data_IF_020122328186
#
_entry.id   IF_020122328186
#
_cell.length_a   1.000
_cell.length_b   1.000
_cell.length_c   1.000
_cell.angle_alpha   90.00
_cell.angle_beta   90.00
_cell.angle_gamma   90.00
#
_symmetry.space_group_name_H-M   'P 1'
#
loop_
_entity.id
_entity.type
_entity.pdbx_description
1 polymer ?
#
# COMPACT_ATOMS: atom_id res chain seq x y z
N UNK A 1 -17.27 -12.44 -32.06
CA UNK A 1 -17.33 -10.94 -31.75
C UNK A 1 -18.15 -10.96 -30.70
N UNK A 2 -16.87 -10.88 -29.16
CA UNK A 2 -17.10 -10.59 -27.92
C UNK A 2 -17.85 -8.74 -28.04
N UNK A 3 -18.99 -8.39 -27.79
CA UNK A 3 -19.37 -6.63 -27.51
C UNK A 3 -19.06 -6.81 -26.30
N UNK A 4 -17.60 -5.79 -26.06
CA UNK A 4 -17.43 -5.01 -25.48
C UNK A 4 -18.63 -4.27 -24.71
N UNK A 5 -18.91 -4.60 -23.55
CA UNK A 5 -20.47 -3.59 -22.84
C UNK A 5 -19.27 -2.41 -22.69
N UNK A 6 -19.90 -1.11 -22.92
CA UNK A 6 -19.55 0.05 -22.03
C UNK A 6 -20.07 0.11 -20.67
N UNK A 7 -18.75 0.11 -19.80
CA UNK A 7 -19.24 0.77 -18.73
C UNK A 7 -19.91 1.47 -18.50
N UNK A 8 -20.94 1.16 -17.02
CA UNK A 8 -22.16 1.97 -17.11
C UNK A 8 -21.50 3.45 -17.01
N UNK A 9 -22.39 4.39 -17.30
CA UNK A 9 -22.04 6.04 -17.35
C UNK A 9 -22.08 6.16 -15.69
N UNK A 10 -21.15 6.61 -14.84
CA UNK A 10 -20.95 7.04 -13.64
C UNK A 10 -22.21 8.10 -13.29
N UNK A 11 -22.42 8.10 -12.87
CA UNK A 11 -24.04 9.48 -11.93
C UNK A 11 -23.20 10.16 -11.60
N UNK A 12 -23.92 11.02 -12.05
CA UNK A 12 -23.33 12.69 -12.01
C UNK A 12 -22.61 12.96 -10.45
N UNK A 13 -20.90 13.40 -10.41
CA UNK A 13 -20.33 13.57 -8.82
C UNK A 13 -20.53 14.66 -8.87
N UNK A 14 -21.59 14.89 -7.35
CA UNK A 14 -21.52 16.15 -6.89
C UNK A 14 -20.11 17.02 -6.07
N UNK A 15 -19.33 18.02 -6.94
CA UNK A 15 -17.88 18.35 -6.73
C UNK A 15 -17.99 19.06 -5.13
N UNK A 16 -17.06 18.60 -4.23
CA UNK A 16 -17.28 19.69 -3.35
C UNK A 16 -16.34 20.79 -3.56
N UNK A 17 -16.20 22.06 -3.26
CA UNK A 17 -15.66 23.14 -3.10
C UNK A 17 -15.43 24.19 -2.90
N UNK A 18 -14.23 24.55 -2.40
CA UNK A 18 -13.72 25.20 -1.24
C UNK A 18 -13.38 26.59 -1.82
N UNK A 19 -14.06 27.82 -1.49
CA UNK A 19 -13.87 28.70 -1.97
C UNK A 19 -12.57 29.46 -0.96
N UNK A 20 -12.38 30.07 -1.28
CA UNK A 20 -11.17 31.09 -0.63
C UNK A 20 -11.30 32.49 -1.01
N UNK A 21 -11.62 33.37 -0.37
CA UNK A 21 -11.78 35.15 -0.95
C UNK A 21 -12.11 35.54 0.74
N UNK A 22 -11.14 36.88 0.33
CA UNK A 22 -11.39 37.92 1.84
C UNK A 22 -12.86 38.77 1.15
N UNK A 23 -12.57 38.77 0.18
CA UNK A 23 -14.22 39.39 0.05
C UNK A 23 -15.49 38.74 -0.10
N UNK A 24 -16.21 39.39 0.48
CA UNK A 24 -17.59 38.33 0.93
C UNK A 24 -18.45 38.75 -0.43
N UNK A 25 -18.69 39.71 -1.00
CA UNK A 25 -19.18 40.01 -2.74
C UNK A 25 -19.10 38.86 -3.71
N UNK A 26 -17.58 38.82 -3.84
CA UNK A 26 -16.75 37.69 -4.67
C UNK A 26 -17.24 36.09 -4.65
N UNK A 27 -17.37 35.73 -3.17
CA UNK A 27 -17.46 34.13 -2.27
C UNK A 27 -18.90 34.28 -2.67
N UNK A 28 -19.96 35.41 -2.40
CA UNK A 28 -21.72 35.20 -2.81
C UNK A 28 -21.45 34.80 -4.38
N UNK A 29 -20.66 35.79 -5.46
CA UNK A 29 -21.29 35.81 -7.01
C UNK A 29 -20.64 34.25 -7.20
N UNK A 30 -19.49 33.89 -6.88
CA UNK A 30 -19.19 32.63 -7.21
C UNK A 30 -20.16 31.62 -6.83
N UNK A 31 -20.96 31.65 -5.53
CA UNK A 31 -21.58 30.26 -5.52
C UNK A 31 -23.00 30.51 -6.05
N UNK A 32 -23.66 31.61 -6.18
CA UNK A 32 -24.67 31.80 -6.64
C UNK A 32 -24.11 31.21 -8.15
N UNK A 33 -22.92 31.89 -9.19
CA UNK A 33 -22.86 31.00 -10.24
C UNK A 33 -22.67 29.46 -10.62
N UNK A 34 -22.06 28.37 -9.11
CA UNK A 34 -22.18 27.61 -9.67
C UNK A 34 -23.28 26.65 -8.93
N UNK A 35 -23.96 27.35 -8.25
CA UNK A 35 -25.87 26.68 -7.80
C UNK A 35 -26.69 27.01 -8.93
N UNK A 36 -26.12 27.56 -9.97
CA UNK A 36 -26.91 27.96 -11.22
C UNK A 36 -26.85 26.67 -12.14
N UNK A 37 -25.10 26.82 -12.54
CA UNK A 37 -24.89 25.73 -13.10
C UNK A 37 -24.96 24.46 -12.99
N UNK A 38 -24.74 24.05 -11.90
CA UNK A 38 -24.71 22.53 -11.63
C UNK A 38 -24.86 22.24 -10.11
N UNK A 39 -24.69 21.06 -10.01
CA UNK A 39 -24.44 20.37 -8.75
C UNK A 39 -23.38 20.48 -7.80
N UNK A 40 -23.28 21.57 -7.06
CA UNK A 40 -21.84 21.95 -6.14
C UNK A 40 -22.28 22.04 -4.88
N UNK A 41 -21.32 21.62 -4.18
CA UNK A 41 -21.57 21.92 -2.66
C UNK A 41 -20.28 23.08 -2.32
N UNK A 42 -20.38 23.66 -1.97
CA UNK A 42 -19.60 25.22 -1.58
C UNK A 42 -19.13 24.98 -0.20
N UNK A 43 -18.46 25.76 0.02
CA UNK A 43 -17.95 26.03 1.71
C UNK A 43 -17.03 27.24 0.89
N UNK A 44 -16.60 28.57 2.43
CA UNK A 44 -16.05 29.41 1.78
C UNK A 44 -14.84 29.61 2.77
N UNK A 45 -13.75 30.36 3.27
CA UNK A 45 -12.90 30.51 3.57
C UNK A 45 -12.33 31.79 3.87
N UNK A 46 -12.29 32.61 4.39
CA UNK A 46 -12.17 33.97 4.18
C UNK A 46 -10.50 34.72 4.41
N UNK A 47 -9.64 33.87 5.05
CA UNK A 47 -8.33 33.96 5.18
C UNK A 47 -7.98 32.36 5.22
N UNK A 48 -6.25 32.49 4.80
CA UNK A 48 -5.30 30.81 4.95
C UNK A 48 -5.84 30.24 6.16
N UNK A 49 -6.05 30.48 6.99
CA UNK A 49 -5.69 29.69 8.22
C UNK A 49 -6.74 28.88 8.59
N UNK A 50 -8.35 29.39 7.91
CA UNK A 50 -9.54 29.35 7.84
C UNK A 50 -9.53 28.12 6.76
N UNK A 51 -9.05 28.18 5.22
CA UNK A 51 -8.94 27.32 4.76
C UNK A 51 -7.87 25.95 4.55
N UNK A 52 -7.05 26.15 5.40
CA UNK A 52 -6.48 24.91 6.22
C UNK A 52 -7.20 24.04 7.20
N UNK A 53 -7.98 24.86 8.77
CA UNK A 53 -8.80 24.35 8.96
C UNK A 53 -9.46 23.23 8.57
N UNK A 54 -10.64 24.10 7.58
CA UNK A 54 -11.40 23.31 6.78
C UNK A 54 -10.84 21.86 5.50
N UNK A 55 -9.37 22.45 5.21
CA UNK A 55 -8.99 20.93 4.85
C UNK A 55 -8.71 20.22 5.34
N UNK A 56 -8.20 19.78 6.91
CA UNK A 56 -7.94 19.33 8.04
C UNK A 56 -9.07 17.98 7.88
N UNK A 57 -10.36 18.80 8.12
CA UNK A 57 -11.48 18.06 8.54
C UNK A 57 -12.38 17.36 7.40
N UNK A 58 -12.46 18.61 6.46
CA UNK A 58 -12.69 17.76 5.21
C UNK A 58 -12.57 17.22 4.13
N UNK A 59 -13.63 16.57 3.25
CA UNK A 59 -12.58 16.36 1.50
C UNK A 59 -13.61 17.53 0.66
N UNK A 60 -12.60 17.48 0.24
CA UNK A 60 -12.76 18.83 -1.11
C UNK A 60 -12.24 18.28 -2.43
N UNK A 61 -12.68 18.82 -3.70
CA UNK A 61 -12.29 18.20 -5.10
C UNK A 61 -11.59 19.26 -5.67
N UNK A 62 -11.93 20.57 -4.90
CA UNK A 62 -11.26 21.46 -5.96
C UNK A 62 -11.34 22.90 -4.55
N UNK A 63 -10.12 23.72 -4.73
CA UNK A 63 -10.01 24.97 -4.61
C UNK A 63 -10.34 25.76 -5.47
N UNK A 64 -10.97 27.04 -5.12
CA UNK A 64 -10.72 27.96 -5.66
C UNK A 64 -10.06 29.31 -4.67
N UNK A 65 -9.47 29.96 -5.27
CA UNK A 65 -8.38 30.55 -4.56
C UNK A 65 -8.14 32.11 -5.00
N UNK A 66 -8.36 32.91 -4.79
CA UNK A 66 -8.18 34.60 -4.83
C UNK A 66 -6.85 34.80 -4.86
N UNK A 67 -6.19 35.33 -5.84
CA UNK A 67 -4.86 35.85 -6.60
C UNK A 67 -4.14 37.32 -5.45
N UNK A 68 -5.99 37.86 -4.77
CA UNK A 68 -5.42 38.93 -4.13
C UNK A 68 -4.81 38.74 -2.52
N UNK A 69 -5.09 37.42 -2.21
CA UNK A 69 -4.62 36.64 -1.27
C UNK A 69 -2.88 36.01 -1.19
N UNK A 70 -2.01 36.23 -2.66
CA UNK A 70 -0.77 35.73 -3.17
C UNK A 70 0.13 36.65 -2.58
N UNK A 71 -0.11 37.96 -2.22
CA UNK A 71 1.14 38.30 -1.15
C UNK A 71 1.69 37.17 -0.33
N UNK A 72 2.13 36.71 -0.57
CA UNK A 72 3.03 35.50 0.21
C UNK A 72 2.31 34.44 0.57
N UNK A 73 1.16 34.70 1.28
CA UNK A 73 -0.10 33.62 1.71
C UNK A 73 -0.58 32.50 0.58
N UNK A 74 -0.58 33.04 -0.08
CA UNK A 74 -1.92 32.29 -0.96
C UNK A 74 -0.12 31.07 -1.84
N UNK A 75 0.80 31.40 -1.84
CA UNK A 75 2.03 30.71 -2.30
C UNK A 75 1.73 29.31 -1.17
N UNK A 76 1.92 29.57 -0.08
CA UNK A 76 2.24 28.84 1.10
C UNK A 76 0.63 27.79 0.85
N UNK A 77 -0.27 28.02 0.36
CA UNK A 77 -1.55 27.43 0.45
C UNK A 77 -1.64 26.07 -0.71
N UNK A 78 -0.91 27.12 -1.80
CA UNK A 78 -0.88 26.09 -2.63
C UNK A 78 0.04 25.04 -2.26
N UNK A 79 1.16 25.38 -1.84
CA UNK A 79 2.24 24.77 -1.47
C UNK A 79 1.88 23.58 -0.42
N UNK A 80 0.99 24.09 0.64
CA UNK A 80 0.69 23.14 1.45
C UNK A 80 -0.37 22.20 1.39
N UNK A 81 -1.23 22.19 -0.19
CA UNK A 81 -2.04 21.50 -0.67
C UNK A 81 -1.76 20.54 -1.55
N UNK A 82 -0.41 20.99 -2.09
CA UNK A 82 0.16 20.01 -2.91
C UNK A 82 1.08 19.15 -1.90
N UNK A 83 1.72 19.66 -1.00
CA UNK A 83 2.02 18.78 0.34
C UNK A 83 1.31 17.71 0.95
N UNK A 84 0.00 18.36 1.73
CA UNK A 84 -1.01 17.21 2.46
C UNK A 84 -2.07 16.81 1.51
N UNK A 85 -2.32 17.69 0.68
CA UNK A 85 -3.86 17.65 0.04
C UNK A 85 -3.71 17.19 -1.59
N UNK A 86 -3.14 16.70 -2.12
CA UNK A 86 -2.67 16.60 -3.44
C UNK A 86 -3.95 16.12 -4.03
N UNK A 87 -4.81 15.59 -3.63
CA UNK A 87 -6.11 15.27 -3.86
C UNK A 87 -7.24 16.32 -4.14
N UNK A 88 -6.71 17.88 -3.90
CA UNK A 88 -7.44 18.59 -4.27
C UNK A 88 -6.97 19.15 -5.18
N UNK A 89 -8.15 19.79 -6.37
CA UNK A 89 -7.21 20.55 -7.45
C UNK A 89 -7.25 22.27 -7.01
N UNK A 90 -6.26 22.96 -7.73
CA UNK A 90 -6.41 24.53 -7.29
C UNK A 90 -6.56 25.30 -8.67
N UNK A 91 -7.50 25.91 -8.73
CA UNK A 91 -8.01 27.07 -9.95
C UNK A 91 -7.74 27.75 -8.94
N UNK A 92 -7.23 29.12 -9.54
CA UNK A 92 -6.86 30.50 -9.08
C UNK A 92 -7.99 31.71 -9.86
N UNK A 93 -8.58 32.37 -8.91
CA UNK A 93 -9.04 33.56 -9.10
C UNK A 93 -7.98 35.11 -9.23
N UNK A 94 -8.48 35.45 -10.25
CA UNK A 94 -7.16 37.09 -10.63
C UNK A 94 -8.36 38.29 -10.91
N UNK A 95 -7.50 38.62 -10.64
CA UNK A 95 -8.29 40.72 -10.98
C UNK A 95 -7.79 41.20 -11.70
N UNK A 96 -6.90 41.02 -12.09
CA UNK A 96 -5.92 41.64 -13.39
C UNK A 96 -6.29 41.31 -14.78
N UNK A 97 -5.15 42.17 -15.34
CA UNK A 97 -5.89 41.98 -16.97
C UNK A 97 -4.51 41.39 -17.40
N UNK A 98 -3.94 40.96 -16.66
CA UNK A 98 -2.19 40.39 -17.15
C UNK A 98 -2.33 38.79 -16.36
N UNK A 99 -2.89 37.76 -17.40
CA UNK A 99 -2.17 36.20 -17.47
C UNK A 99 -1.17 35.80 -17.12
N UNK A 100 0.30 37.04 -16.80
CA UNK A 100 1.74 37.21 -16.46
C UNK A 100 1.27 36.81 -14.50
N UNK A 101 0.40 37.10 -14.19
CA UNK A 101 0.35 36.85 -12.60
C UNK A 101 -0.13 35.67 -12.24
N UNK A 102 -0.42 34.91 -13.05
CA UNK A 102 -1.09 33.04 -13.12
C UNK A 102 0.17 32.53 -13.12
N UNK A 103 1.10 32.78 -13.85
CA UNK A 103 2.23 32.07 -14.47
C UNK A 103 3.41 31.47 -13.19
N UNK A 104 3.08 32.19 -11.92
CA UNK A 104 3.77 31.77 -10.54
C UNK A 104 3.02 30.75 -10.11
N UNK A 105 1.95 31.10 -10.18
CA UNK A 105 1.45 30.14 -9.45
C UNK A 105 1.40 28.69 -10.36
N UNK A 106 0.69 28.49 -11.11
CA UNK A 106 1.24 27.49 -12.09
C UNK A 106 2.32 26.67 -11.76
N UNK A 107 3.12 27.47 -11.75
CA UNK A 107 4.78 26.92 -11.26
C UNK A 107 4.48 26.21 -10.10
N UNK A 108 3.92 26.79 -9.32
CA UNK A 108 3.85 26.29 -7.67
C UNK A 108 2.58 25.02 -7.62
N UNK A 109 2.14 24.83 -9.05
CA UNK A 109 1.37 23.97 -8.63
C UNK A 109 -0.32 23.86 -8.47
N UNK A 110 -1.04 25.15 -9.20
CA UNK A 110 -2.54 25.66 -9.29
C UNK A 110 -2.56 24.45 -10.93
N UNK A 111 -3.85 24.20 -10.83
CA UNK A 111 -4.08 23.71 -12.02
C UNK A 111 -4.59 24.36 -13.35
N UNK A 112 -5.23 25.37 -12.89
CA UNK A 112 -5.65 26.40 -13.86
C UNK A 112 -5.91 27.72 -12.99
N UNK A 113 -6.54 29.24 -13.90
CA UNK A 113 -6.91 30.25 -13.65
C UNK A 113 -7.94 30.62 -14.19
N UNK A 114 -8.77 31.54 -13.90
CA UNK A 114 -10.06 32.36 -14.06
C UNK A 114 -9.93 33.77 -14.10
N UNK A 115 -9.70 34.59 -14.69
CA UNK A 115 -9.88 35.82 -14.39
C UNK A 115 -11.77 36.28 -13.57
N UNK A 116 -11.45 36.85 -12.72
CA UNK A 116 -12.88 37.41 -12.05
C UNK A 116 -13.70 38.38 -12.80
N UNK A 117 -13.06 39.12 -14.02
CA UNK A 117 -14.22 39.82 -15.11
C UNK A 117 -14.69 38.75 -15.72
N UNK A 118 -14.50 37.55 -16.19
CA UNK A 118 -15.27 36.67 -16.38
C UNK A 118 -16.14 35.82 -15.94
N UNK A 119 -16.19 36.32 -14.60
CA UNK A 119 -17.24 35.58 -13.89
C UNK A 119 -18.74 35.62 -14.21
N UNK A 120 -18.94 36.78 -15.07
CA UNK A 120 -20.03 36.60 -15.69
C UNK A 120 -21.08 35.50 -16.64
N UNK A 121 -20.35 34.53 -16.47
CA UNK A 121 -20.51 33.53 -18.12
C UNK A 121 -20.37 32.06 -16.61
N UNK A 122 -21.13 32.24 -16.00
CA UNK A 122 -21.12 30.77 -14.92
C UNK A 122 -20.50 29.48 -15.30
N UNK A 123 -20.99 29.11 -17.06
CA UNK A 123 -20.37 28.16 -17.46
C UNK A 123 -18.58 27.69 -17.73
N UNK A 124 -18.10 29.13 -17.96
CA UNK A 124 -16.60 28.98 -17.97
C UNK A 124 -16.03 28.84 -16.72
N UNK A 125 -16.38 29.62 -15.50
CA UNK A 125 -16.08 28.76 -14.06
C UNK A 125 -16.51 27.16 -13.99
N UNK A 126 -17.59 26.86 -14.25
CA UNK A 126 -17.62 25.31 -14.65
C UNK A 126 -17.04 24.31 -14.66
N UNK A 127 -16.66 24.99 -16.58
CA UNK A 127 -15.56 24.22 -17.64
C UNK A 127 -14.50 24.25 -16.48
N UNK A 128 -13.74 25.46 -16.22
CA UNK A 128 -12.03 25.64 -15.95
C UNK A 128 -12.30 24.83 -14.24
N UNK A 129 -13.18 24.76 -12.91
CA UNK A 129 -13.37 23.91 -12.43
C UNK A 129 -13.03 22.18 -12.73
N UNK A 130 -14.10 21.65 -13.23
CA UNK A 130 -14.47 20.29 -13.77
C UNK A 130 -12.80 20.18 -14.94
N UNK A 131 -12.32 20.62 -15.55
CA UNK A 131 -11.44 20.81 -16.23
C UNK A 131 -9.92 20.29 -15.11
N UNK A 132 -10.13 21.68 -14.11
CA UNK A 132 -8.71 21.22 -13.16
C UNK A 132 -8.86 20.14 -12.41
N UNK A 133 -9.82 19.48 -11.58
CA UNK A 133 -10.66 18.38 -11.28
C UNK A 133 -10.06 17.14 -12.10
N UNK A 134 -10.38 16.93 -13.63
CA UNK A 134 -10.23 16.02 -13.98
C UNK A 134 -8.60 15.77 -14.63
N UNK A 135 -7.63 17.10 -14.60
CA UNK A 135 -6.23 17.00 -14.94
C UNK A 135 -6.01 16.66 -13.86
N UNK A 136 -6.26 17.18 -12.31
CA UNK A 136 -6.01 16.63 -11.18
C UNK A 136 -6.31 14.84 -10.55
N UNK A 137 -7.21 14.53 -11.08
CA UNK A 137 -7.80 13.01 -10.95
C UNK A 137 -6.70 12.21 -12.13
N UNK A 138 -6.35 12.90 -13.18
CA UNK A 138 -5.82 12.03 -14.40
C UNK A 138 -3.85 12.02 -14.22
N UNK A 139 -4.01 13.47 -13.01
CA UNK A 139 -2.39 12.98 -13.22
C UNK A 139 -2.10 12.14 -11.61
N UNK A 140 -2.73 12.45 -10.46
CA UNK A 140 -2.86 11.01 -9.16
C UNK A 140 -2.94 9.80 -10.16
N UNK A 141 -3.86 9.34 -10.89
CA UNK A 141 -4.42 8.13 -11.83
C UNK A 141 -2.96 7.38 -12.20
N UNK A 142 -2.16 8.59 -13.19
CA UNK A 142 -0.79 8.13 -13.10
C UNK A 142 0.34 8.02 -12.54
N UNK A 143 0.20 8.96 -11.41
CA UNK A 143 1.29 8.43 -10.34
C UNK A 143 1.18 7.24 -9.67
N UNK A 144 -0.15 6.99 -9.58
CA UNK A 144 -0.84 5.75 -8.71
C UNK A 144 -0.13 4.40 -9.14
N UNK A 145 -0.48 4.41 -10.98
CA UNK A 145 -0.20 3.93 -11.75
C UNK A 145 1.65 3.26 -11.80
N UNK A 146 2.26 4.21 -11.96
CA UNK A 146 3.83 4.22 -12.24
C UNK A 146 4.55 3.53 -10.85
N UNK A 147 3.83 4.29 -9.56
CA UNK A 147 4.25 3.36 -8.24
C UNK A 147 3.21 1.92 -8.23
N UNK A 148 2.30 1.51 -8.87
CA UNK A 148 2.03 0.05 -8.82
C UNK A 148 2.76 -0.47 -9.87
N UNK A 149 3.15 -0.04 -10.73
CA UNK A 149 4.08 -0.86 -11.84
C UNK A 149 5.61 -0.60 -10.98
N UNK A 150 5.89 0.08 -10.60
CA UNK A 150 7.14 0.30 -9.87
C UNK A 150 7.44 -0.90 -9.33
N UNK A 151 6.52 -1.29 -7.73
CA UNK A 151 6.22 -1.96 -7.15
C UNK A 151 6.29 -3.24 -7.79
N UNK A 152 5.27 -3.85 -8.72
CA UNK A 152 4.88 -5.13 -9.52
C UNK A 152 6.56 -5.21 -10.50
N UNK A 153 7.49 -4.39 -10.77
CA UNK A 153 8.59 -4.84 -11.06
C UNK A 153 9.04 -5.14 -10.08
N UNK A 154 9.37 -4.69 -9.18
CA UNK A 154 10.25 -5.01 -7.71
C UNK A 154 9.84 -5.78 -6.60
N UNK A 155 8.73 -6.44 -6.97
CA UNK A 155 8.43 -7.28 -5.57
C UNK A 155 7.97 -9.11 -6.19
N UNK A 156 8.39 -9.58 -5.40
CA UNK A 156 7.92 -11.11 -5.67
C UNK A 156 6.42 -11.53 -5.26
N UNK A 157 5.12 -12.06 -6.57
CA UNK A 157 4.52 -12.18 -6.03
C UNK A 157 4.36 -13.36 -5.05
N UNK A 158 4.73 -14.45 -4.99
CA UNK A 158 4.41 -15.35 -4.12
C UNK A 158 4.64 -15.04 -2.77
N UNK A 159 6.18 -14.29 -2.43
CA UNK A 159 6.64 -13.80 -1.34
C UNK A 159 6.02 -12.38 -0.66
N UNK A 160 6.02 -11.82 -1.36
CA UNK A 160 5.96 -10.38 -0.87
C UNK A 160 6.86 -9.71 -0.55
N UNK A 161 8.30 -10.29 -0.77
CA UNK A 161 9.36 -9.53 -0.58
C UNK A 161 10.01 -9.25 -2.06
N UNK A 162 11.02 -8.74 -1.98
CA UNK A 162 11.42 -8.07 -2.82
C UNK A 162 12.11 -8.74 -4.26
N UNK A 163 11.87 -8.81 -5.17
CA UNK A 163 12.13 -9.86 -6.67
C UNK A 163 13.97 -9.92 -6.55
N UNK A 164 14.37 -10.81 -7.67
CA UNK A 164 15.66 -10.73 -8.45
C UNK A 164 15.87 -9.45 -8.55
N UNK A 165 15.59 -8.80 -9.33
CA UNK A 165 15.72 -7.40 -10.15
C UNK A 165 16.16 -6.45 -9.02
N UNK A 166 15.28 -6.01 -8.17
CA UNK A 166 15.35 -5.23 -6.84
C UNK A 166 16.61 -5.50 -6.03
N UNK A 167 17.24 -6.91 -5.77
CA UNK A 167 17.98 -7.38 -5.22
C UNK A 167 19.24 -6.80 -5.95
N UNK A 168 19.62 -7.40 -7.01
CA UNK A 168 20.37 -6.57 -8.02
C UNK A 168 21.02 -5.55 -8.22
N UNK A 169 19.79 -4.56 -7.93
CA UNK A 169 20.41 -3.14 -8.02
C UNK A 169 20.15 -2.90 -6.49
N UNK A 170 19.58 -3.28 -5.51
CA UNK A 170 20.44 -2.49 -3.99
C UNK A 170 21.24 -3.24 -3.80
N UNK A 171 22.03 -4.33 -3.95
CA UNK A 171 23.15 -5.04 -3.92
C UNK A 171 24.37 -4.16 -4.42
N UNK A 172 24.43 -3.61 -5.66
CA UNK A 172 24.97 -2.52 -6.79
C UNK A 172 24.97 -1.34 -5.31
N UNK A 173 24.01 -1.28 -5.27
CA UNK A 173 23.68 0.29 -4.78
C UNK A 173 25.09 0.52 -3.63
N UNK A 174 24.27 -0.39 -2.71
CA UNK A 174 25.27 -1.02 -0.96
C UNK A 174 26.36 -0.80 -1.16
N UNK A 175 27.05 -1.75 -2.49
CA UNK A 175 28.36 -2.12 -2.57
C UNK A 175 28.87 -0.62 -3.12
N UNK A 176 28.12 0.42 -3.65
CA UNK A 176 29.15 1.19 -4.11
C UNK A 176 29.05 2.66 -2.64
N UNK A 177 28.36 2.75 -2.32
CA UNK A 177 28.08 3.41 -0.95
C UNK A 177 29.05 2.67 0.09
N UNK A 178 29.33 1.26 -0.14
CA UNK A 178 30.28 0.74 1.26
C UNK A 178 31.59 1.23 0.49
N UNK A 179 31.85 0.85 -0.76
CA UNK A 179 33.43 1.62 -1.09
C UNK A 179 33.80 2.64 -0.83
N UNK A 180 32.33 3.99 -1.01
CA UNK A 180 32.75 5.15 -0.35
C UNK A 180 32.92 5.38 1.02
N UNK A 181 32.39 4.91 1.68
CA UNK A 181 32.14 4.80 2.94
C UNK A 181 33.27 4.10 3.86
N UNK A 182 34.05 3.20 3.11
CA UNK A 182 34.75 2.35 3.78
C UNK A 182 34.08 1.16 4.77
N UNK A 183 32.95 1.06 4.81
CA UNK A 183 31.76 0.45 5.29
C UNK A 183 31.61 -1.49 5.20
N UNK A 184 31.60 -2.11 5.68
CA UNK A 184 31.31 -3.29 5.18
C UNK A 184 30.31 -3.76 4.93
N UNK A 185 30.21 -5.03 4.06
CA UNK A 185 28.44 -4.95 3.64
C UNK A 185 28.71 -7.24 3.44
N UNK A 186 27.48 -7.28 4.27
CA UNK A 186 27.37 -8.58 3.93
C UNK A 186 26.08 -9.25 3.89
N UNK A 187 26.51 -10.57 2.77
CA UNK A 187 25.58 -10.90 2.01
C UNK A 187 24.99 -12.30 2.36
N UNK A 188 24.00 -12.61 2.85
CA UNK A 188 23.64 -13.82 3.09
C UNK A 188 22.54 -14.13 2.37
N UNK A 189 22.92 -15.70 1.53
CA UNK A 189 21.82 -16.36 0.88
C UNK A 189 21.57 -17.51 1.82
N UNK A 190 20.17 -17.61 1.60
CA UNK A 190 19.63 -18.62 2.15
C UNK A 190 18.94 -19.49 1.12
N UNK A 191 19.06 -20.58 0.93
CA UNK A 191 18.00 -21.89 0.57
C UNK A 191 17.46 -23.02 1.37
N UNK A 192 16.10 -23.23 0.56
CA UNK A 192 15.50 -24.14 1.28
C UNK A 192 15.55 -25.48 0.77
N UNK A 193 15.97 -26.36 2.11
CA UNK A 193 16.39 -28.05 1.53
C UNK A 193 15.21 -28.48 1.56
N UNK A 194 14.99 -29.45 0.35
CA UNK A 194 14.40 -30.15 0.16
C UNK A 194 13.32 -30.05 -1.10
N UNK A 195 12.78 -28.96 -1.13
CA UNK A 195 11.47 -28.00 -1.75
C UNK A 195 11.53 -29.02 -3.67
N UNK A 196 12.33 -29.18 -3.86
CA UNK A 196 11.92 -30.15 -5.20
C UNK A 196 11.30 -31.28 -4.93
N UNK A 197 11.86 -32.04 -3.81
CA UNK A 197 11.15 -33.43 -3.74
C UNK A 197 9.79 -33.49 -2.94
N UNK A 198 9.95 -32.18 -1.84
CA UNK A 198 8.08 -31.90 -1.69
C UNK A 198 7.38 -31.91 -2.74
N UNK A 199 7.65 -30.73 -4.13
CA UNK A 199 6.89 -30.49 -5.09
C UNK A 199 6.75 -31.64 -5.72
N UNK A 200 7.83 -32.82 -5.82
CA UNK A 200 7.25 -34.16 -6.62
C UNK A 200 6.78 -34.89 -5.75
N UNK A 201 6.51 -35.13 -4.50
CA UNK A 201 5.62 -35.91 -3.33
C UNK A 201 4.68 -34.95 -3.31
N UNK A 202 3.92 -34.16 -3.38
CA UNK A 202 3.16 -33.51 -2.30
C UNK A 202 2.76 -32.30 -2.96
N UNK A 203 2.87 -31.48 -4.19
CA UNK A 203 2.82 -31.00 -5.26
C UNK A 203 3.07 -29.49 -5.07
N UNK A 204 2.78 -28.67 -6.38
CA UNK A 204 3.54 -26.90 -5.86
C UNK A 204 2.91 -26.47 -5.28
N UNK A 205 1.54 -26.74 -4.75
CA UNK A 205 1.18 -26.12 -3.61
C UNK A 205 1.47 -25.96 -2.29
N UNK A 206 2.58 -27.27 -1.58
CA UNK A 206 2.67 -27.33 -0.44
C UNK A 206 4.21 -26.96 -0.57
N UNK A 207 5.25 -26.86 -1.91
CA UNK A 207 6.78 -26.31 -2.02
C UNK A 207 6.00 -24.61 -1.78
N UNK A 208 5.16 -23.71 -2.82
CA UNK A 208 5.00 -22.55 -2.45
C UNK A 208 4.57 -21.99 -1.14
N UNK A 209 3.78 -22.98 -0.30
CA UNK A 209 3.94 -22.55 1.05
C UNK A 209 4.96 -22.48 2.23
N UNK A 210 5.68 -23.78 1.61
CA UNK A 210 7.28 -23.19 1.88
C UNK A 210 8.20 -22.47 2.03
N UNK A 211 8.08 -21.96 0.75
CA UNK A 211 8.54 -20.65 0.66
C UNK A 211 7.72 -19.60 1.01
N UNK A 212 6.40 -19.19 1.04
CA UNK A 212 5.87 -18.41 1.76
C UNK A 212 5.93 -18.51 3.01
N UNK A 213 6.18 -19.67 3.97
CA UNK A 213 7.05 -19.13 5.27
C UNK A 213 8.31 -19.30 5.29
N UNK A 214 9.18 -19.49 4.79
CA UNK A 214 10.27 -18.86 4.57
C UNK A 214 10.69 -17.34 4.44
N UNK A 215 9.77 -16.63 3.38
CA UNK A 215 9.73 -15.24 3.90
C UNK A 215 9.02 -14.67 4.82
N UNK A 216 8.03 -15.12 5.18
CA UNK A 216 7.98 -14.40 6.88
C UNK A 216 8.47 -14.51 7.44
N UNK A 217 9.65 -15.65 7.67
CA UNK A 217 10.41 -15.81 9.01
C UNK A 217 11.69 -15.13 8.45
N UNK A 218 12.13 -14.81 7.54
CA UNK A 218 13.37 -13.79 6.90
C UNK A 218 12.85 -12.62 7.62
N UNK A 219 11.52 -12.01 6.72
CA UNK A 219 11.29 -11.10 7.29
C UNK A 219 10.82 -9.90 8.72
N UNK A 220 10.97 -11.29 9.60
CA UNK A 220 10.68 -11.24 11.06
C UNK A 220 11.65 -10.87 11.99
N UNK A 221 13.15 -11.40 11.00
CA UNK A 221 14.23 -11.33 11.62
C UNK A 221 14.77 -10.08 11.14
N UNK A 222 14.93 -9.54 10.14
CA UNK A 222 15.46 -8.23 9.02
C UNK A 222 15.25 -7.33 10.07
N UNK A 223 15.89 -5.54 9.68
CA UNK A 223 15.70 -4.28 10.27
C UNK A 223 15.30 -3.41 9.10
N UNK A 224 14.54 -2.22 9.27
CA UNK A 224 14.12 -1.68 8.13
C UNK A 224 15.71 -1.00 7.20
N UNK A 225 16.89 -1.59 7.35
CA UNK A 225 17.77 -0.73 7.07
C UNK A 225 18.33 -2.12 5.78
N UNK A 226 18.15 -3.24 6.49
CA UNK A 226 18.02 -4.55 5.80
C UNK A 226 17.73 -4.95 4.86
N UNK A 227 18.21 -5.36 3.79
CA UNK A 227 16.62 -6.08 2.59
C UNK A 227 17.12 -7.35 2.02
N UNK A 228 15.92 -7.84 2.18
CA UNK A 228 15.60 -9.15 1.67
C UNK A 228 14.98 -9.27 0.38
N UNK A 229 15.28 -10.29 -0.48
CA UNK A 229 14.40 -10.78 -1.79
C UNK A 229 14.69 -12.15 -1.81
N UNK A 230 13.52 -12.86 -2.54
CA UNK A 230 13.50 -14.06 -2.92
C UNK A 230 14.33 -13.76 -4.63
N UNK A 231 15.36 -14.90 -4.67
CA UNK A 231 16.68 -14.42 -5.90
C UNK A 231 16.24 -15.66 -6.94
N UNK A 232 15.61 -16.61 -6.44
CA UNK A 232 15.58 -17.97 -7.25
C UNK A 232 14.60 -18.42 -7.03
N UNK A 233 14.36 -19.84 -7.63
CA UNK A 233 13.17 -20.66 -6.84
C UNK A 233 12.52 -20.73 -5.30
N UNK A 234 13.89 -21.25 -4.94
CA UNK A 234 13.58 -21.89 -3.83
C UNK A 234 14.77 -20.98 -2.62
N UNK A 235 15.70 -20.11 -3.28
CA UNK A 235 16.55 -18.87 -3.06
C UNK A 235 16.40 -17.76 -2.15
N UNK A 236 16.95 -17.16 -1.25
CA UNK A 236 16.44 -15.80 -1.31
C UNK A 236 18.27 -15.15 -0.88
N UNK A 237 17.95 -13.90 -1.00
CA UNK A 237 19.21 -13.14 -0.79
C UNK A 237 18.81 -11.68 0.21
N UNK A 238 19.60 -11.58 1.42
CA UNK A 238 19.48 -10.51 2.53
C UNK A 238 20.77 -9.72 2.15
N UNK A 239 20.59 -8.89 2.14
CA UNK A 239 21.69 -7.48 2.19
C UNK A 239 21.74 -7.01 3.27
N UNK A 240 23.06 -6.80 4.21
CA UNK A 240 23.46 -6.03 5.65
C UNK A 240 24.25 -4.88 5.46
N UNK A 241 23.33 -4.14 5.22
CA UNK A 241 24.69 -2.16 4.76
C UNK A 241 24.97 -2.48 6.46
N UNK A 242 26.50 -2.03 6.46
CA UNK A 242 27.15 -1.57 7.25
C UNK A 242 27.32 -2.54 8.36
N UNK A 243 27.21 -3.89 7.67
CA UNK A 243 27.09 -5.25 8.62
C UNK A 243 28.86 -6.08 8.09
N UNK A 244 29.29 -6.79 9.13
CA UNK A 244 30.18 -7.56 9.55
C UNK A 244 30.08 -9.01 8.98
N UNK A 245 30.62 -9.84 8.99
CA UNK A 245 30.37 -11.17 8.92
C UNK A 245 29.79 -11.62 10.19
N UNK A 246 30.06 -10.75 11.70
CA UNK A 246 29.36 -11.59 13.04
C UNK A 246 28.44 -11.19 12.84
N UNK A 247 27.45 -9.95 12.28
CA UNK A 247 26.40 -9.66 11.87
C UNK A 247 25.63 -10.34 11.06
N UNK A 248 26.25 -10.84 9.93
CA UNK A 248 25.74 -12.26 8.57
C UNK A 248 25.49 -13.45 9.40
N UNK A 249 26.44 -13.96 10.17
CA UNK A 249 25.69 -14.91 11.17
C UNK A 249 24.77 -14.73 12.25
N UNK A 250 25.10 -13.82 13.00
CA UNK A 250 23.91 -13.86 13.56
C UNK A 250 22.77 -13.48 13.37
N UNK A 251 22.35 -12.80 11.95
CA UNK A 251 20.75 -12.61 11.36
C UNK A 251 20.51 -14.46 11.06
N UNK A 252 22.09 -14.95 10.35
CA UNK A 252 20.96 -16.46 9.99
C UNK A 252 21.22 -17.68 11.29
N UNK A 253 21.75 -17.19 12.41
CA UNK A 253 21.05 -17.68 13.16
C UNK A 253 19.79 -17.53 13.56
N UNK A 254 19.41 -16.33 13.87
CA UNK A 254 18.02 -15.44 14.29
C UNK A 254 16.85 -16.01 13.20
N UNK A 255 17.62 -16.49 11.76
CA UNK A 255 16.68 -16.89 10.61
C UNK A 255 16.18 -18.40 11.12
N UNK A 256 16.89 -19.06 11.13
CA UNK A 256 17.03 -20.64 11.72
C UNK A 256 15.96 -21.06 12.97
N UNK A 257 16.66 -20.34 13.77
CA UNK A 257 15.75 -20.32 15.31
C UNK A 257 14.44 -19.72 15.02
N UNK A 258 13.96 -18.66 14.68
CA UNK A 258 12.90 -18.46 13.94
C UNK A 258 12.09 -19.57 13.55
N UNK A 259 12.39 -20.05 11.95
CA UNK A 259 12.24 -20.60 11.49
C UNK A 259 11.82 -22.46 12.40
N UNK A 260 12.68 -22.57 13.24
CA UNK A 260 12.56 -23.95 13.90
C UNK A 260 11.57 -23.67 15.21
N UNK A 261 11.48 -22.44 15.50
CA UNK A 261 10.13 -21.93 16.51
C UNK A 261 8.51 -22.02 15.86
N UNK A 262 8.12 -21.44 14.72
CA UNK A 262 7.66 -21.67 13.46
C UNK A 262 7.20 -23.17 13.58
N UNK A 263 7.77 -24.23 13.42
CA UNK A 263 7.37 -25.24 12.70
C UNK A 263 7.36 -25.95 13.78
N UNK A 264 7.73 -25.55 15.11
CA UNK A 264 7.30 -26.33 16.40
C UNK A 264 6.36 -26.29 17.22
N UNK A 265 5.43 -24.21 16.46
CA UNK A 265 4.16 -23.72 16.85
C UNK A 265 3.15 -23.03 15.83
N UNK A 266 3.37 -22.47 15.03
CA UNK A 266 2.47 -21.92 14.68
C UNK A 266 2.34 -22.74 12.94
N UNK A 267 3.45 -23.10 12.91
CA UNK A 267 3.50 -24.65 11.32
C UNK A 267 3.49 -26.04 12.41
N UNK A 268 3.07 -26.28 13.23
CA UNK A 268 3.49 -28.00 13.68
C UNK A 268 3.08 -28.69 12.87
N UNK A 269 1.84 -28.91 12.46
CA UNK A 269 0.69 -29.53 11.41
C UNK A 269 1.36 -29.64 10.15
N UNK A 270 2.50 -28.83 9.86
CA UNK A 270 2.49 -28.88 8.39
C UNK A 270 3.99 -29.29 8.62
N UNK A 271 4.68 -29.48 6.94
CA UNK A 271 5.95 -29.59 6.64
C UNK A 271 7.10 -28.87 6.74
N UNK A 272 8.23 -28.90 7.81
CA UNK A 272 9.33 -28.33 8.47
C UNK A 272 9.99 -27.42 7.83
N UNK A 273 10.25 -26.22 7.49
CA UNK A 273 11.10 -25.48 6.66
C UNK A 273 12.04 -25.81 7.61
N UNK A 274 13.43 -26.30 6.40
CA UNK A 274 15.10 -26.09 7.12
C UNK A 274 15.37 -25.51 6.03
N UNK A 275 16.43 -24.85 7.01
CA UNK A 275 17.19 -23.66 5.25
C UNK A 275 18.97 -23.58 5.44
N UNK A 276 19.37 -23.59 4.26
CA UNK A 276 21.28 -23.12 4.47
C UNK A 276 21.50 -22.12 4.28
N UNK A 277 22.82 -21.80 4.94
CA UNK A 277 23.16 -20.11 4.04
C UNK A 277 24.38 -20.22 3.85
N UNK A 278 24.83 -19.50 2.53
CA UNK A 278 25.85 -18.72 2.44
C UNK A 278 26.06 -17.54 3.23
N UNK A 279 27.15 -17.18 3.27
CA UNK A 279 27.57 -15.36 3.92
C UNK A 279 28.87 -15.45 2.88
N UNK A 280 29.03 -13.81 2.89
CA UNK A 280 30.17 -13.29 2.32
C UNK A 280 30.09 -11.49 2.73
N UNK A 281 31.36 -11.32 3.00
CA UNK A 281 31.64 -9.88 3.58
C UNK A 281 32.84 -9.17 3.36
N UNK A 282 32.36 -7.79 2.45
CA UNK A 282 33.52 -7.02 1.99
C UNK A 282 33.37 -5.52 2.25
N UNK A 283 34.10 -4.90 2.13
CA UNK A 283 34.12 -3.34 2.21
C UNK A 283 34.51 -2.39 1.29
N UNK A 284 35.16 -3.26 -0.25
CA UNK A 284 35.33 -2.47 -1.01
C UNK A 284 35.09 -3.68 -2.28
N UNK A 285 33.89 -4.68 -2.08
CA UNK A 285 34.00 -5.42 -3.22
C UNK A 285 32.92 -5.10 -4.19
N UNK A 286 33.04 -5.66 -5.06
CA UNK A 286 32.45 -5.91 -6.33
C UNK A 286 31.37 -6.67 -6.17
N UNK A 287 30.49 -6.31 -6.42
CA UNK A 287 28.63 -6.68 -6.09
C UNK A 287 28.58 -8.49 -6.76
N UNK A 288 28.88 -8.94 -7.75
CA UNK A 288 29.30 -10.15 -8.02
C UNK A 288 30.53 -10.81 -7.57
N UNK A 289 31.54 -10.20 -7.42
CA UNK A 289 32.17 -11.46 -5.98
C UNK A 289 31.66 -11.48 -4.82
N UNK A 290 31.27 -10.11 -4.54
CA UNK A 290 30.53 -10.72 -3.27
C UNK A 290 29.59 -11.84 -3.26
N UNK A 291 28.81 -11.43 -4.12
CA UNK A 291 27.59 -12.79 -4.20
C UNK A 291 28.11 -14.15 -5.12
N UNK A 292 29.38 -14.60 -5.81
CA UNK A 292 29.69 -15.66 -5.84
C UNK A 292 30.85 -16.26 -4.65
N UNK A 293 31.42 -15.19 -3.68
CA UNK A 293 31.83 -16.04 -2.45
C UNK A 293 30.70 -16.34 -1.60
N UNK A 294 29.63 -15.85 -1.71
CA UNK A 294 28.45 -16.27 -0.64
C UNK A 294 28.04 -17.32 -1.28
N UNK A 295 27.51 -17.43 -2.33
CA UNK A 295 26.81 -18.60 -3.41
C UNK A 295 27.89 -20.04 -3.30
N UNK A 296 29.47 -19.61 -3.14
CA UNK A 296 29.98 -20.75 -3.14
C UNK A 296 30.39 -21.44 -1.49
N UNK A 297 29.97 -20.45 -0.52
CA UNK A 297 29.69 -21.32 0.57
C UNK A 297 28.43 -21.68 0.89
N UNK A 298 27.33 -21.54 0.08
CA UNK A 298 25.99 -22.10 0.11
C UNK A 298 26.07 -23.17 -0.26
N UNK A 299 26.88 -23.43 -1.83
CA UNK A 299 27.08 -24.92 -2.12
C UNK A 299 27.77 -26.10 -1.50
N UNK A 300 28.98 -25.06 -0.40
CA UNK A 300 29.85 -26.23 0.70
C UNK A 300 29.31 -26.66 1.62
N UNK A 301 27.96 -25.99 1.88
CA UNK A 301 27.62 -26.29 3.54
C UNK A 301 26.25 -27.63 2.70
N UNK A 302 25.75 -27.29 1.17
CA UNK A 302 24.59 -28.30 0.69
C UNK A 302 25.50 -29.77 0.82
N UNK A 303 26.68 -29.58 0.51
CA UNK A 303 27.60 -30.56 0.38
C UNK A 303 27.95 -31.36 1.24
N UNK A 304 27.68 -30.87 2.73
CA UNK A 304 27.87 -31.66 4.23
C UNK A 304 26.68 -31.96 4.75
N UNK A 305 25.59 -31.83 4.13
CA UNK A 305 24.37 -32.19 4.67
C UNK A 305 23.98 -33.85 4.50
N UNK A 306 23.89 -34.38 6.12
CA UNK A 306 23.27 -35.65 5.21
C UNK A 306 21.74 -35.64 5.06
N UNK A 307 21.48 -36.89 4.16
CA UNK A 307 19.92 -36.67 3.27
C UNK A 307 19.33 -36.64 4.35
N UNK A 308 18.30 -35.71 4.44
CA UNK A 308 16.73 -35.60 4.92
C UNK A 308 16.69 -37.20 5.72
N UNK A 309 16.33 -37.61 7.11
CA UNK A 309 15.58 -38.73 7.51
C UNK A 309 13.99 -38.62 6.89
N UNK A 310 13.83 -40.22 6.22
CA UNK A 310 12.53 -39.62 5.30
C UNK A 310 11.78 -39.24 6.21
N UNK A 311 11.35 -38.73 4.79
CA UNK A 311 9.75 -37.50 5.46
C UNK A 311 8.42 -38.16 6.14
N UNK A 312 8.14 -37.63 6.44
CA UNK A 312 6.88 -38.62 7.72
C UNK A 312 5.86 -39.05 6.18
N UNK A 313 5.08 -40.18 6.41
CA UNK A 313 4.19 -40.45 5.19
C UNK A 313 2.90 -39.90 5.23
N UNK A 314 2.47 -39.20 4.21
CA UNK A 314 1.28 -38.24 4.04
C UNK A 314 0.47 -38.89 4.85
N UNK A 315 -0.49 -38.60 6.18
CA UNK A 315 -1.42 -39.05 6.35
C UNK A 315 -2.22 -39.19 5.28
N UNK A 316 -3.34 -40.85 5.19
CA UNK A 316 -4.28 -40.77 3.84
C UNK A 316 -5.10 -40.00 4.99
N UNK A 317 -6.08 -38.63 4.35
CA UNK A 317 -7.18 -38.57 4.88
C UNK A 317 -8.06 -39.44 4.66
N UNK A 318 -8.32 -39.70 5.87
CA UNK A 318 -9.61 -40.18 6.42
C UNK A 318 -10.88 -39.91 5.77
N UNK A 319 -11.20 -40.64 4.78
CA UNK A 319 -12.52 -40.02 4.31
C UNK A 319 -13.69 -40.41 5.58
N UNK A 320 -14.31 -39.96 5.64
CA UNK A 320 -15.40 -40.22 6.24
C UNK A 320 -16.57 -40.64 5.74
N UNK A 321 -16.24 -41.95 5.68
CA UNK A 321 -17.74 -42.84 5.18
C UNK A 321 -18.75 -42.64 6.04
N UNK A 322 -19.62 -42.07 5.62
CA UNK A 322 -20.76 -41.73 6.54
C UNK A 322 -22.17 -42.22 5.57
N UNK A 323 -22.21 -43.29 5.75
CA UNK A 323 -23.40 -43.53 4.91
C UNK A 323 -24.67 -43.11 5.75
N UNK A 324 -25.03 -41.89 5.21
CA UNK A 324 -26.42 -41.33 5.83
C UNK A 324 -27.37 -42.21 4.95
N UNK A 325 -28.46 -43.43 5.86
CA UNK A 325 -29.74 -44.28 5.94
C UNK A 325 -30.35 -43.01 5.56
N UNK A 326 -31.14 -43.25 4.13
CA UNK A 326 -32.07 -42.21 3.72
C UNK A 326 -33.36 -43.65 4.80
N UNK A 327 -34.04 -42.61 5.35
CA UNK A 327 -35.37 -43.24 6.11
C UNK A 327 -36.29 -41.97 5.77
N UNK A 328 -36.50 -42.69 4.46
CA UNK A 328 -38.59 -42.51 3.82
C UNK A 328 -39.29 -42.77 5.03
N UNK A 329 -40.03 -41.74 5.57
CA UNK A 329 -41.62 -42.04 6.13
C UNK A 329 -41.91 -40.25 6.22
N UNK A 330 -43.27 -40.60 5.62
CA UNK A 330 -43.79 -39.70 5.18
C UNK A 330 -44.90 -38.62 6.32
N UNK A 331 -45.94 -38.38 5.78
CA UNK A 331 -46.60 -37.51 6.45
C UNK A 331 -47.92 -37.20 7.46
N UNK A 332 -47.66 -36.88 8.98
CA UNK A 332 -48.64 -36.83 9.04
C UNK A 332 -48.92 -35.36 10.08
N UNK A 333 -50.20 -34.63 9.50
CA UNK A 333 -50.71 -33.62 9.87
C UNK A 333 -51.56 -33.27 11.68
N UNK A 334 -51.22 -32.41 12.33
CA UNK A 334 -52.87 -31.64 13.06
C UNK A 334 -51.48 -30.58 13.53
N UNK A 335 -52.04 -28.66 14.05
CA UNK A 335 -53.52 -28.18 13.91
C UNK A 335 -52.66 -27.58 15.51
N UNK A 336 -52.72 -26.68 15.45
CA UNK A 336 -53.05 -25.55 16.59
C UNK A 336 -52.31 -25.94 17.95
N UNK A 337 -51.94 -24.37 17.92
CA UNK A 337 -52.79 -23.45 19.10
C UNK A 337 -51.84 -22.44 19.41
N UNK A 338 -52.33 -20.84 19.37
CA UNK A 338 -52.12 -19.60 20.19
C UNK A 338 -51.50 -19.51 21.22
N UNK A 339 -50.36 -19.24 21.69
CA UNK A 339 -50.70 -17.85 22.65
C UNK A 339 -49.61 -16.87 22.97
N UNK A 340 -50.33 -15.87 22.81
CA UNK A 340 -49.92 -14.44 23.17
C UNK A 340 -49.00 -14.62 24.73
N UNK A 341 -47.91 -13.66 25.32
CA UNK A 341 -48.29 -12.77 25.87
C UNK A 341 -47.12 -11.62 25.70
N UNK A 342 -47.54 -10.60 25.89
CA UNK A 342 -46.88 -9.55 26.46
C UNK A 342 -46.50 -9.41 27.72
N UNK A 343 -45.34 -8.82 27.97
CA UNK A 343 -44.96 -8.26 29.65
C UNK A 343 -44.62 -6.94 29.35
N UNK A 344 -45.09 -5.66 29.54
CA UNK A 344 -44.79 -4.58 29.69
C UNK A 344 -44.43 -4.45 31.37
N UNK A 345 -43.08 -3.23 31.15
CA UNK A 345 -42.95 -2.16 32.37
C UNK A 345 -41.97 -2.64 33.48
N UNK A 346 -41.14 -1.75 33.90
CA UNK A 346 -41.37 -0.41 34.27
C UNK A 346 -40.62 0.10 35.60
N UNK A 347 -39.81 0.97 35.54
CA UNK A 347 -39.53 2.05 36.57
C UNK A 347 -38.03 2.22 37.78
N UNK A 348 -37.53 2.94 37.19
CA UNK A 348 -37.22 3.90 38.32
C UNK A 348 -35.70 3.47 39.21
N UNK A 349 -35.22 4.30 39.86
CA UNK A 349 -35.01 5.80 39.73
C UNK A 349 -33.80 5.60 40.69
N UNK A 350 -32.98 6.67 40.99
CA UNK A 350 -31.75 7.50 41.77
C UNK A 350 -30.81 7.36 41.63
N UNK A 351 -30.43 8.79 41.25
CA UNK A 351 -29.07 9.16 41.65
C UNK A 351 -28.86 9.54 43.70
N UNK A 352 -27.73 10.13 44.15
CA UNK A 352 -27.48 11.84 43.88
C UNK A 352 -25.74 11.76 43.77
N UNK A 353 -25.18 12.29 43.13
CA UNK A 353 -23.85 12.95 43.68
C UNK A 353 -23.76 13.38 45.27
N UNK A 354 -22.43 13.98 45.71
CA UNK A 354 -21.19 14.44 45.15
C UNK A 354 -19.78 14.22 46.11
N UNK A 355 -19.14 14.76 45.39
CA UNK A 355 -17.55 14.74 46.05
C UNK A 355 -16.77 15.21 44.93
#
# INVERSE_FOLDING_TARGET
MIARSAPPAEKPRVLRVLIVDDSIEDVRRVRELLHRTGDFVTHAARTIEEAQALLRDGSFDVALIDSALWSDPAAVLVQYLREHRNDVAVVLLTSGENEREALPAIKLGAHDFLNKAHLEDGQQLVLRIVGAFEENRNLRRRDTMVRWLEREARTDHLTGLHNRHAFDERLWEVCEKARADRRPVTLVLVDIAGTRIVNEVHGHDVGDDMIRRTAAGISRCIRGSDFAARIGGDDFGVILPDGDLALGRLIARRIAHELERLNGGEWADQLPVTVTFGMATGASCDPGELFAAADQQLADHKTFRPVLSPLPEPRRAERPIGRLKARVSGPRSRRAARQHRRWTGCHRSHGPEPG
#
